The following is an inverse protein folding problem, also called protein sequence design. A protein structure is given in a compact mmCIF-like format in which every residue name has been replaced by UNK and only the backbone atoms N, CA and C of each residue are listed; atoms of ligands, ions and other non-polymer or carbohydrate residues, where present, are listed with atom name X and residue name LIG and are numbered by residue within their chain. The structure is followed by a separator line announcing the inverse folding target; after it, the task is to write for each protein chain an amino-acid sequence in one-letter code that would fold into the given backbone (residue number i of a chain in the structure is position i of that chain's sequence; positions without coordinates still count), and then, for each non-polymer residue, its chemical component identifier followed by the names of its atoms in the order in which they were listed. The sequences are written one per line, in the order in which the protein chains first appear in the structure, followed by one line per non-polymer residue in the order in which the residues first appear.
data_IF_661664050838
#
_entry.id   IF_661664050838
#
_cell.length_a   1.000
_cell.length_b   1.000
_cell.length_c   1.000
_cell.angle_alpha   90.00
_cell.angle_beta   90.00
_cell.angle_gamma   90.00
#
_symmetry.space_group_name_H-M   'P 1'
#
loop_
_entity.id
_entity.type
_entity.pdbx_description
1 polymer ?
#
# COMPACT_ATOMS: atom_id res chain seq x y z
N UNK A 1 12.64 -8.77 3.00
CA UNK A 1 11.34 -9.12 2.45
C UNK A 1 9.74 -9.84 2.60
N UNK A 2 8.92 -9.48 2.00
CA UNK A 2 7.93 -9.97 2.45
C UNK A 2 7.13 -10.71 2.09
N UNK A 3 7.44 -11.86 2.19
CA UNK A 3 6.86 -13.23 1.65
C UNK A 3 5.61 -13.61 2.11
N UNK A 4 5.15 -13.62 3.20
CA UNK A 4 3.97 -13.73 3.92
C UNK A 4 2.93 -12.77 3.38
N UNK A 5 3.58 -11.32 3.65
CA UNK A 5 2.65 -10.35 3.23
C UNK A 5 1.83 -10.59 1.56
N UNK A 6 3.15 -11.02 0.65
CA UNK A 6 2.85 -11.56 -0.80
C UNK A 6 1.57 -12.61 -0.56
N UNK A 7 1.33 -13.68 0.12
CA UNK A 7 0.92 -14.89 0.36
C UNK A 7 -0.78 -13.44 0.93
N UNK A 8 -0.79 -13.15 1.88
CA UNK A 8 -1.78 -12.18 2.29
C UNK A 8 -2.48 -12.18 1.00
N UNK A 9 -1.75 -10.75 0.30
CA UNK A 9 -2.42 -10.17 -0.87
C UNK A 9 -2.57 -11.31 -1.75
N UNK A 10 -2.45 -12.13 -2.11
CA UNK A 10 -3.40 -13.41 -2.79
C UNK A 10 -4.54 -14.08 -2.15
N UNK A 11 -4.48 -14.28 -0.78
CA UNK A 11 -5.31 -14.44 -0.04
C UNK A 11 -6.95 -13.58 -0.02
N UNK A 12 -6.58 -12.14 0.22
CA UNK A 12 -7.74 -11.76 0.33
C UNK A 12 -8.54 -10.40 -0.16
N UNK A 13 -7.01 -10.58 -1.51
CA UNK A 13 -7.31 -9.31 -2.54
C UNK A 13 -7.52 -9.72 -4.17
N UNK A 14 -7.17 -11.17 -4.18
CA UNK A 14 -7.02 -11.44 -5.71
C UNK A 14 -8.61 -11.38 -6.29
N UNK A 15 -9.28 -11.91 -5.74
CA UNK A 15 -10.96 -11.57 -6.15
C UNK A 15 -11.40 -10.13 -5.98
N UNK A 16 -11.10 -9.05 -6.08
CA UNK A 16 -11.55 -8.00 -5.85
C UNK A 16 -10.27 -6.91 -6.70
N UNK A 17 -9.62 -7.48 -7.29
CA UNK A 17 -8.54 -6.62 -8.46
C UNK A 17 -8.02 -7.28 -9.48
N UNK A 18 -7.95 -6.17 -10.50
CA UNK A 18 -6.73 -6.48 -11.84
C UNK A 18 -5.98 -7.20 -11.79
N UNK A 19 -5.15 -7.74 -12.94
CA UNK A 19 -3.85 -8.51 -12.84
C UNK A 19 -3.33 -7.06 -12.50
N UNK A 20 -3.40 -6.04 -12.92
CA UNK A 20 -2.20 -5.06 -12.67
C UNK A 20 -2.06 -4.26 -11.31
N UNK A 21 -3.54 -4.31 -10.95
CA UNK A 21 -3.75 -4.04 -9.35
C UNK A 21 -3.14 -4.76 -8.42
N UNK A 22 -3.19 -5.98 -8.79
CA UNK A 22 -2.56 -6.92 -7.94
C UNK A 22 -0.73 -7.48 -8.21
N UNK A 23 -0.52 -7.50 -9.45
CA UNK A 23 0.72 -6.91 -9.60
C UNK A 23 1.58 -5.69 -8.99
N UNK A 24 0.67 -4.48 -8.59
CA UNK A 24 1.08 -3.27 -7.87
C UNK A 24 0.74 -3.89 -6.56
N UNK A 25 0.01 -4.38 -5.55
CA UNK A 25 -0.21 -4.49 -4.54
C UNK A 25 0.81 -5.94 -4.07
N UNK A 26 1.11 -7.03 -4.94
CA UNK A 26 2.30 -7.69 -4.80
C UNK A 26 3.48 -7.25 -4.63
N UNK A 27 3.60 -6.42 -5.44
CA UNK A 27 5.03 -5.68 -5.10
C UNK A 27 5.44 -5.16 -3.88
N UNK A 28 4.35 -4.30 -3.57
CA UNK A 28 4.37 -3.53 -2.04
C UNK A 28 4.07 -4.44 -0.80
N UNK A 29 3.81 -5.67 -1.32
CA UNK A 29 3.80 -6.31 -0.77
C UNK A 29 5.39 -7.06 -0.01
N UNK A 30 5.55 -7.38 -1.26
CA UNK A 30 7.46 -8.22 -1.36
C UNK A 30 8.56 -6.83 -1.01
N UNK A 31 8.16 -6.13 -0.61
CA UNK A 31 9.12 -4.78 -0.33
C UNK A 31 8.32 -4.65 1.18
N UNK A 32 7.62 -4.18 1.65
CA UNK A 32 7.06 -4.48 2.90
C UNK A 32 7.78 -5.42 3.74
N UNK A 33 8.06 -5.54 5.11
CA UNK A 33 8.70 -6.00 6.16
C UNK A 33 7.81 -6.81 6.75
N UNK A 34 7.95 -8.35 6.58
CA UNK A 34 6.74 -9.20 7.11
C UNK A 34 6.77 -9.06 8.48
N UNK A 35 7.57 -8.44 9.41
CA UNK A 35 7.79 -8.63 10.98
C UNK A 35 7.59 -7.03 11.12
N UNK A 36 6.91 -6.08 10.59
CA UNK A 36 6.32 -4.60 10.77
C UNK A 36 4.74 -4.78 10.78
N UNK A 37 4.19 -4.16 11.88
CA UNK A 37 2.82 -4.17 11.88
C UNK A 37 2.39 -2.41 12.08
N UNK A 38 1.57 -2.06 11.10
CA UNK A 38 1.20 -2.84 10.12
C UNK A 38 2.81 -3.28 9.14
N UNK A 39 2.93 -3.84 8.22
CA UNK A 39 3.40 -3.75 6.90
C UNK A 39 3.34 -2.71 6.07
N UNK A 40 4.15 -1.87 6.17
CA UNK A 40 4.12 -0.63 5.21
C UNK A 40 4.87 -0.65 4.39
N UNK A 41 4.44 -0.05 2.96
CA UNK A 41 5.20 0.72 1.91
C UNK A 41 5.66 1.76 1.85
N UNK A 42 6.93 1.80 1.58
CA UNK A 42 7.51 3.00 1.37
C UNK A 42 7.83 3.72 0.33
N UNK A 43 7.91 3.17 -0.76
CA UNK A 43 8.36 3.56 -1.96
C UNK A 43 7.40 4.40 -2.63
N UNK A 44 8.19 5.37 -3.55
CA UNK A 44 7.63 6.17 -4.37
C UNK A 44 6.77 5.44 -5.59
N UNK A 45 6.05 6.53 -6.52
CA UNK A 45 5.35 6.35 -7.48
C UNK A 45 6.32 5.55 -8.94
N UNK A 46 7.42 5.75 -8.75
CA UNK A 46 8.94 5.58 -9.43
C UNK A 46 8.94 4.46 -9.42
N UNK A 47 9.06 3.80 -8.33
CA UNK A 47 9.60 2.21 -7.86
C UNK A 47 8.05 1.36 -8.56
N UNK A 48 6.52 1.67 -8.36
CA UNK A 48 5.76 1.46 -8.44
C UNK A 48 5.19 1.39 -10.38
N UNK A 49 5.75 2.16 -10.90
CA UNK A 49 5.55 2.28 -12.26
C UNK A 49 6.37 1.62 -12.83
N UNK A 50 7.81 1.34 -12.64
CA UNK A 50 9.29 0.64 -12.72
C UNK A 50 8.21 -0.95 -12.72
N UNK A 51 7.79 -0.81 -11.39
CA UNK A 51 7.50 -1.97 -10.99
C UNK A 51 5.87 -2.85 -12.06
N UNK A 52 5.52 -1.70 -12.56
CA UNK A 52 4.51 -1.78 -13.49
C UNK A 52 4.98 -1.84 -14.82
N UNK A 53 6.08 -1.87 -15.08
CA UNK A 53 6.64 -1.85 -16.30
C UNK A 53 6.89 -0.78 -17.12
N UNK A 54 6.51 0.52 -16.39
CA UNK A 54 5.98 1.88 -17.29
C UNK A 54 7.49 2.73 -16.82
N UNK A 55 7.64 3.54 -17.93
CA UNK A 55 9.13 4.70 -17.87
C UNK A 55 8.43 5.23 -16.97
N UNK A 56 9.44 5.89 -16.14
CA UNK A 56 9.59 7.00 -15.18
C UNK A 56 9.11 8.56 -16.04
N UNK A 57 8.25 8.64 -16.64
CA UNK A 57 7.85 9.62 -17.27
C UNK A 57 6.41 9.82 -16.42
N UNK A 58 5.55 10.48 -16.98
CA UNK A 58 4.08 11.37 -16.96
C UNK A 58 3.10 10.43 -16.83
N UNK A 59 2.81 9.43 -18.18
CA UNK A 59 2.47 8.48 -18.33
C UNK A 59 2.94 7.06 -16.81
N UNK A 60 3.98 7.16 -16.67
CA UNK A 60 4.33 5.57 -15.56
C UNK A 60 3.77 6.53 -14.46
N UNK A 61 3.99 7.70 -13.85
CA UNK A 61 3.25 8.67 -12.77
C UNK A 61 2.16 8.11 -12.49
N UNK A 62 1.16 8.57 -13.68
CA UNK A 62 0.18 7.87 -13.83
C UNK A 62 -0.54 6.94 -13.77
N UNK A 63 -0.04 6.26 -14.17
CA UNK A 63 -0.18 4.79 -13.94
C UNK A 63 -0.05 4.17 -12.61
N UNK A 64 0.97 4.80 -12.47
CA UNK A 64 1.54 4.63 -10.59
C UNK A 64 0.24 4.62 -10.03
N UNK A 65 0.03 6.37 -9.82
CA UNK A 65 -1.10 6.88 -9.12
C UNK A 65 -2.59 6.25 -9.14
N UNK A 66 -2.79 5.67 -10.44
CA UNK A 66 -3.72 5.22 -10.57
C UNK A 66 -4.07 3.55 -10.34
N UNK A 67 -3.33 3.09 -9.70
CA UNK A 67 -3.12 1.74 -9.50
C UNK A 67 -3.08 1.90 -7.87
N UNK A 68 -2.75 2.87 -7.32
CA UNK A 68 -2.64 2.86 -5.73
C UNK A 68 -4.21 3.80 -5.18
N UNK A 69 -4.85 4.14 -6.47
CA UNK A 69 -5.95 5.03 -6.11
C UNK A 69 -6.98 3.62 -6.05
N UNK A 70 -6.64 2.57 -7.12
CA UNK A 70 -7.22 1.64 -7.25
C UNK A 70 -7.21 0.86 -5.63
N UNK A 71 -6.36 0.84 -5.78
CA UNK A 71 -6.08 -0.09 -4.08
C UNK A 71 -6.64 0.72 -2.72
N UNK A 72 -6.83 2.24 -3.05
CA UNK A 72 -7.12 2.76 -1.62
C UNK A 72 -8.96 2.56 -1.81
N UNK A 73 -9.14 2.74 -2.94
CA UNK A 73 -10.85 2.24 -3.56
C UNK A 73 -11.40 0.85 -3.07
N UNK A 74 -10.48 -0.31 -2.71
CA UNK A 74 -11.23 -1.12 -2.07
C UNK A 74 -10.58 -1.71 -1.10
N UNK A 75 -9.87 -0.83 -0.16
CA UNK A 75 -9.75 -1.02 0.58
C UNK A 75 -8.20 -1.93 0.82
N UNK A 76 -7.45 -2.11 -0.06
CA UNK A 76 -6.15 -2.94 -0.02
C UNK A 76 -5.17 -2.26 0.75
N UNK A 77 -5.28 -1.15 0.70
CA UNK A 77 -3.85 0.02 0.91
C UNK A 77 -4.68 0.88 2.00
N UNK A 78 -4.58 1.47 2.96
CA UNK A 78 -4.09 2.75 3.77
C UNK A 78 -3.41 3.74 3.51
N UNK A 79 -3.15 5.03 2.84
CA UNK A 79 -2.57 5.81 2.77
C UNK A 79 -2.36 7.00 4.25
N UNK A 80 -0.94 6.78 4.28
CA UNK A 80 -0.26 7.75 5.67
C UNK A 80 -0.94 9.61 5.79
N UNK A 81 -1.31 9.71 4.59
CA UNK A 81 -1.99 11.01 4.10
C UNK A 81 -1.69 11.55 2.73
N UNK A 82 -1.83 13.09 3.05
CA UNK A 82 -1.00 13.99 2.17
C UNK A 82 0.56 13.85 2.14
N UNK A 83 1.27 12.81 1.38
CA UNK A 83 2.66 13.97 1.24
C UNK A 83 3.18 15.76 0.45
N UNK A 84 4.17 15.79 1.32
CA UNK A 84 4.33 17.19 1.27
C UNK A 84 5.57 17.65 0.96
N UNK A 85 6.32 18.71 0.76
CA UNK A 85 7.84 18.75 0.17
C UNK A 85 8.81 18.01 1.44
N UNK A 86 9.70 17.17 1.93
CA UNK A 86 10.38 16.44 2.55
C UNK A 86 9.50 14.98 2.89
N UNK A 87 8.36 14.80 2.69
CA UNK A 87 7.80 13.90 3.60
C UNK A 87 7.15 12.74 2.47
N UNK A 88 7.43 11.47 2.19
CA UNK A 88 6.64 10.56 1.04
C UNK A 88 5.14 10.21 2.08
N UNK A 89 4.30 9.59 1.05
CA UNK A 89 3.59 9.20 1.45
C UNK A 89 3.54 7.60 1.99
N UNK A 90 3.62 7.06 2.60
CA UNK A 90 3.38 5.96 3.44
C UNK A 90 1.61 5.23 3.18
N UNK A 91 2.19 3.61 2.74
CA UNK A 91 1.37 2.93 2.24
C UNK A 91 1.07 1.55 3.46
N UNK A 92 0.39 1.57 4.59
CA UNK A 92 -0.02 0.61 5.23
C UNK A 92 -1.13 -0.68 4.56
N UNK A 93 -0.45 -1.72 4.77
CA UNK A 93 -1.03 -3.11 3.74
C UNK A 93 -2.16 -3.63 4.34
N UNK A 94 -3.44 -3.55 4.11
CA UNK A 94 -4.49 -4.07 4.68
C UNK A 94 -4.85 -5.43 4.89
N UNK A 95 -4.22 -6.17 5.07
CA UNK A 95 -4.02 -7.73 5.15
C UNK A 95 -4.58 -8.61 6.42
N UNK A 96 -5.25 -9.69 6.35
CA UNK A 96 -5.92 -10.64 7.32
C UNK A 96 -6.84 -10.12 7.91
N UNK A 97 -7.83 -9.08 7.60
CA UNK A 97 -8.98 -8.49 8.03
C UNK A 97 -8.85 -7.06 8.38
N UNK A 98 -7.43 -7.08 8.84
CA UNK A 98 -7.09 -5.31 9.73
C UNK A 98 -7.17 -3.90 8.42
N UNK A 99 -7.92 -3.32 8.81
CA UNK A 99 -7.56 -2.10 8.16
C UNK A 99 -7.15 -0.98 9.28
N UNK A 100 -5.99 -0.42 9.04
CA UNK A 100 -4.67 0.69 9.42
C UNK A 100 -5.12 1.87 9.07
N UNK A 101 -5.67 2.92 10.28
CA UNK A 101 -5.88 4.21 10.55
C UNK A 101 -4.63 5.22 11.02
N UNK A 102 -4.22 5.97 10.06
CA UNK A 102 -2.94 6.81 10.62
C UNK A 102 -2.93 7.84 11.41
N UNK A 103 -2.71 7.86 12.30
CA UNK A 103 -2.52 8.74 13.61
C UNK A 103 -1.27 9.92 13.18
N UNK A 104 -1.76 11.02 13.53
CA UNK A 104 -0.40 11.96 13.17
C UNK A 104 -0.22 12.47 12.12
N UNK A 105 0.73 13.16 11.87
CA UNK A 105 1.15 14.48 10.26
C UNK A 105 2.84 13.72 10.14
N UNK A 106 2.90 14.07 8.81
CA UNK A 106 4.50 14.26 8.49
C UNK A 106 5.40 12.90 8.66
N UNK A 107 5.93 13.58 9.58
CA UNK A 107 7.26 12.38 10.11
C UNK A 107 6.59 11.07 11.16
N UNK A 108 5.93 11.95 11.81
CA UNK A 108 5.21 11.19 12.99
C UNK A 108 3.65 10.00 12.99
N UNK A 109 3.66 9.69 11.54
CA UNK A 109 2.58 8.54 11.64
C UNK A 109 2.43 7.42 12.46
N UNK A 110 1.66 7.34 13.10
CA UNK A 110 1.81 6.35 13.98
C UNK A 110 0.24 5.34 12.70
N UNK A 111 0.57 3.92 12.99
CA UNK A 111 -0.97 3.67 12.56
C UNK A 111 -1.68 2.97 13.82
N UNK A 112 -2.87 2.82 13.73
CA UNK A 112 -3.70 2.21 14.89
C UNK A 112 -4.95 1.31 14.12
N UNK A 113 -5.16 0.29 14.38
CA UNK A 113 -6.23 -0.05 13.77
C UNK A 113 -7.52 0.01 14.80
N UNK A 114 -8.94 0.48 13.90
CA UNK A 114 -10.17 1.01 14.50
C UNK A 114 -9.90 -0.39 15.67
N UNK A 115 -10.47 0.88 16.83
CA UNK A 115 -10.74 -0.25 18.06
C UNK A 115 -11.41 -1.71 17.54
N UNK A 116 -11.14 -2.77 17.84
CA UNK A 116 -12.40 -3.47 18.06
C UNK A 116 -13.55 -3.65 19.28
N UNK A 117 -14.68 -2.83 17.99
CA UNK A 117 -15.57 -2.63 19.12
C UNK A 117 -16.58 -4.12 19.35
N UNK A 118 -16.09 -5.58 19.71
CA UNK A 118 -16.48 -6.61 20.36
C UNK A 118 -16.64 -6.53 21.62
N UNK A 119 -17.87 -5.94 21.84
CA UNK A 119 -18.54 -6.25 23.12
C UNK A 119 -19.41 -7.29 22.68
#
# INVERSE_FOLDING_TARGET
MGARNVAAAFNDWRSHLTNRDMLALVYMANTARDNDTPPVYYGGWEALAHALGQDLDETGKRTALRALAALAKVGAITSSGNAHKGVRAEYALNFNGHQWTPEGSGRNVTWTTPKDDSQ
#
